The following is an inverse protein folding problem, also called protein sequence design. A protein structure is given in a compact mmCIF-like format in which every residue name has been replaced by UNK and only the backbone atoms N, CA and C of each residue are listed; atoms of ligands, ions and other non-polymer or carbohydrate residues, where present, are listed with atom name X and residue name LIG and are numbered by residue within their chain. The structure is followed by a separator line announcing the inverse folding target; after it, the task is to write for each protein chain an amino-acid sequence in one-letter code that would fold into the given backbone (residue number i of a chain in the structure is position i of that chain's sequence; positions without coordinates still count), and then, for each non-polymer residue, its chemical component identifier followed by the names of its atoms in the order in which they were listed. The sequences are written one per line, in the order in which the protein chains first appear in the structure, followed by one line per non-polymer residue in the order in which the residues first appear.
data_IF_869111098223
#
_entry.id   IF_869111098223
#
_cell.length_a   1.000
_cell.length_b   1.000
_cell.length_c   1.000
_cell.angle_alpha   90.00
_cell.angle_beta   90.00
_cell.angle_gamma   90.00
#
_symmetry.space_group_name_H-M   'P 1'
#
loop_
_entity.id
_entity.type
_entity.pdbx_description
1 polymer ?
#
# COMPACT_ATOMS: atom_id res chain seq x y z
N UNK A 1 41.06 54.07 -36.02
CA UNK A 1 39.58 53.44 -35.46
C UNK A 1 38.92 52.57 -35.92
N UNK A 2 39.14 51.21 -35.41
CA UNK A 2 38.22 50.06 -35.71
C UNK A 2 37.81 48.91 -34.69
N UNK A 3 36.73 49.48 -34.01
CA UNK A 3 35.62 48.78 -34.86
C UNK A 3 35.33 47.31 -34.08
N UNK A 4 34.55 47.28 -32.81
CA UNK A 4 34.13 45.72 -32.26
C UNK A 4 33.81 45.07 -32.74
N UNK A 5 33.96 43.65 -32.32
CA UNK A 5 32.97 42.74 -32.30
C UNK A 5 33.41 41.42 -31.38
N UNK A 6 32.11 41.64 -30.27
CA UNK A 6 32.60 40.71 -29.08
C UNK A 6 31.21 39.65 -29.48
N UNK A 7 31.39 38.62 -29.86
CA UNK A 7 30.51 37.18 -30.33
C UNK A 7 30.15 36.87 -29.04
N UNK A 8 28.81 37.17 -28.47
CA UNK A 8 28.69 36.49 -27.08
C UNK A 8 28.25 35.13 -27.87
N UNK A 9 28.80 34.03 -26.95
CA UNK A 9 28.38 32.87 -27.45
C UNK A 9 27.56 32.48 -26.27
N UNK A 10 26.28 32.51 -26.62
CA UNK A 10 24.82 32.11 -25.88
C UNK A 10 25.04 30.36 -25.60
N UNK A 11 25.40 29.92 -24.47
CA UNK A 11 25.26 28.39 -24.48
C UNK A 11 23.19 28.38 -24.32
N UNK A 12 23.27 27.50 -25.07
CA UNK A 12 21.61 27.24 -24.87
C UNK A 12 21.78 25.40 -24.14
N UNK A 13 21.50 25.98 -22.96
CA UNK A 13 21.53 24.52 -22.14
C UNK A 13 19.89 24.27 -22.42
N UNK A 14 20.20 23.01 -23.26
CA UNK A 14 18.78 22.58 -23.35
C UNK A 14 18.78 21.47 -22.24
N UNK A 15 18.15 21.79 -21.49
CA UNK A 15 17.46 21.33 -20.66
C UNK A 15 16.31 20.51 -20.89
N UNK A 16 16.67 18.79 -21.47
CA UNK A 16 15.65 18.24 -21.95
C UNK A 16 14.70 17.80 -20.96
N UNK A 17 13.30 18.20 -20.80
CA UNK A 17 12.30 18.22 -20.13
C UNK A 17 11.94 16.76 -21.14
N UNK A 18 12.03 15.57 -20.60
CA UNK A 18 11.27 14.50 -21.13
C UNK A 18 9.85 15.02 -21.47
N UNK A 19 9.62 15.37 -23.02
CA UNK A 19 8.43 15.70 -23.24
C UNK A 19 7.51 14.42 -22.90
N UNK A 20 6.62 13.93 -22.42
CA UNK A 20 5.71 13.21 -22.20
C UNK A 20 4.06 13.77 -23.05
N UNK A 21 3.82 13.09 -23.82
CA UNK A 21 2.74 13.46 -24.95
C UNK A 21 2.06 14.00 -24.00
N UNK A 22 1.11 14.75 -24.78
CA UNK A 22 0.25 15.77 -24.12
C UNK A 22 -1.01 14.74 -24.05
N UNK A 23 -1.90 14.46 -23.11
CA UNK A 23 -3.06 13.98 -22.85
C UNK A 23 -3.77 13.79 -24.49
N UNK A 24 -4.22 12.32 -24.06
CA UNK A 24 -5.03 11.96 -25.47
C UNK A 24 -6.28 12.73 -25.67
N UNK A 25 -6.98 13.57 -24.77
CA UNK A 25 -7.84 14.46 -24.99
C UNK A 25 -7.32 15.74 -24.17
N UNK A 26 -8.41 16.91 -24.36
CA UNK A 26 -8.28 17.95 -23.58
C UNK A 26 -9.52 18.08 -22.48
N UNK A 27 -9.45 18.03 -21.44
CA UNK A 27 -10.48 17.96 -20.54
C UNK A 27 -10.98 19.43 -20.08
N UNK A 28 -12.07 19.85 -20.30
CA UNK A 28 -12.69 21.19 -20.00
C UNK A 28 -13.63 20.85 -18.71
N UNK A 29 -13.91 19.66 -17.86
CA UNK A 29 -15.02 19.05 -17.01
C UNK A 29 -13.45 19.34 -15.58
N UNK A 30 -14.51 20.00 -14.60
CA UNK A 30 -13.61 20.48 -12.89
C UNK A 30 -13.45 18.79 -13.05
N UNK A 31 -12.50 18.19 -12.63
CA UNK A 31 -12.41 16.73 -12.24
C UNK A 31 -11.52 17.02 -10.84
N UNK A 32 -12.33 16.04 -9.65
CA UNK A 32 -11.22 16.15 -8.68
C UNK A 32 -11.38 14.94 -7.56
N UNK A 33 -9.37 14.16 -7.42
CA UNK A 33 -9.51 13.03 -7.71
C UNK A 33 -9.37 13.19 -5.84
N UNK A 34 -9.11 11.75 -4.92
CA UNK A 34 -8.89 11.18 -3.28
C UNK A 34 -8.38 10.31 -3.38
N UNK A 35 -7.07 9.90 -3.39
CA UNK A 35 -6.53 8.50 -2.95
C UNK A 35 -5.56 8.73 -1.95
N UNK A 36 -4.77 7.01 -1.78
CA UNK A 36 -3.77 7.14 -0.33
C UNK A 36 -2.45 8.25 -1.67
N UNK A 37 -1.55 8.61 -0.40
CA UNK A 37 -0.12 9.11 -0.70
C UNK A 37 0.53 8.44 -0.74
N UNK A 38 1.31 8.10 -2.01
CA UNK A 38 2.31 7.26 -2.10
C UNK A 38 2.63 7.34 -3.80
N UNK A 39 3.70 7.02 -3.98
CA UNK A 39 4.53 7.56 -5.69
C UNK A 39 3.86 6.89 -6.75
N UNK A 40 2.90 5.64 -6.80
CA UNK A 40 2.35 4.75 -8.12
C UNK A 40 1.26 6.09 -8.11
N UNK A 41 0.36 6.34 -6.74
CA UNK A 41 -0.88 7.32 -6.58
C UNK A 41 -0.13 8.86 -6.97
N UNK A 42 1.19 9.13 -6.91
CA UNK A 42 1.58 10.35 -7.43
C UNK A 42 1.32 10.57 -9.15
N UNK A 43 2.36 9.65 -9.79
CA UNK A 43 2.30 9.10 -10.87
C UNK A 43 1.40 9.18 -11.69
N UNK A 44 0.36 8.41 -11.61
CA UNK A 44 -1.17 8.39 -11.93
C UNK A 44 -1.99 9.71 -11.80
N UNK A 45 -1.71 10.38 -11.00
CA UNK A 45 -2.68 11.90 -10.75
C UNK A 45 -1.56 12.79 -11.73
N UNK A 46 -0.37 12.56 -11.58
CA UNK A 46 0.11 13.64 -12.69
C UNK A 46 0.39 13.40 -13.45
N UNK A 47 -0.03 12.16 -14.11
CA UNK A 47 -0.60 12.07 -15.86
C UNK A 47 -2.00 12.56 -16.09
N UNK A 48 -3.22 12.62 -14.95
CA UNK A 48 -4.16 12.85 -15.03
C UNK A 48 -4.49 14.14 -15.25
N UNK A 49 -3.40 15.10 -14.39
CA UNK A 49 -3.27 16.37 -14.30
C UNK A 49 -2.65 16.81 -16.24
N UNK A 50 -2.15 15.93 -17.07
CA UNK A 50 -2.00 16.37 -18.00
C UNK A 50 -3.08 17.13 -19.18
N UNK A 51 -4.53 16.22 -18.88
CA UNK A 51 -5.51 16.08 -19.39
C UNK A 51 -6.26 17.93 -19.44
N UNK A 52 -5.98 18.52 -18.04
CA UNK A 52 -6.52 19.54 -17.59
C UNK A 52 -7.50 19.70 -16.92
N UNK A 53 -8.08 20.84 -16.57
CA UNK A 53 -8.98 21.02 -15.54
C UNK A 53 -8.98 19.96 -14.49
N UNK A 54 -8.38 18.96 -13.93
CA UNK A 54 -7.97 18.34 -12.95
C UNK A 54 -7.20 18.81 -12.04
N UNK A 55 -7.69 18.46 -10.56
CA UNK A 55 -6.67 18.10 -9.36
C UNK A 55 -6.69 16.95 -8.42
N UNK A 56 -5.74 16.56 -7.89
CA UNK A 56 -5.18 15.63 -7.46
C UNK A 56 -5.62 16.00 -5.44
N UNK A 57 -5.96 15.31 -4.78
CA UNK A 57 -5.89 15.39 -3.04
C UNK A 57 -5.28 13.76 -3.24
N UNK A 58 -4.24 13.52 -2.65
CA UNK A 58 -2.85 12.49 -2.26
C UNK A 58 -3.21 12.58 -0.18
N UNK A 59 -3.77 11.45 0.33
CA UNK A 59 -3.92 11.59 1.56
C UNK A 59 -3.37 10.83 2.22
N UNK A 60 -2.94 10.47 3.35
CA UNK A 60 -2.30 9.22 4.03
C UNK A 60 -4.01 8.70 5.25
N UNK A 61 -4.49 9.83 5.25
CA UNK A 61 -5.94 9.71 6.14
C UNK A 61 -7.18 9.70 4.86
N UNK A 62 -6.96 9.16 3.63
CA UNK A 62 -8.03 9.46 2.54
C UNK A 62 -9.67 8.63 2.93
N UNK A 63 -8.92 7.24 3.28
CA UNK A 63 -9.91 6.66 4.04
C UNK A 63 -10.46 6.76 5.07
N UNK A 64 -10.50 7.46 5.96
CA UNK A 64 -11.68 8.37 6.96
C UNK A 64 -12.69 9.60 6.04
N UNK A 65 -12.17 9.74 5.09
CA UNK A 65 -12.91 11.45 4.74
C UNK A 65 -13.49 10.55 3.16
N UNK A 66 -13.06 9.65 2.55
CA UNK A 66 -13.53 9.30 1.13
C UNK A 66 -14.66 8.85 1.55
N UNK A 67 -15.92 7.91 2.24
CA UNK A 67 -17.23 7.58 2.60
C UNK A 67 -17.77 8.69 2.08
N UNK A 68 -17.87 10.15 3.17
CA UNK A 68 -18.53 11.12 3.36
C UNK A 68 -18.58 12.11 2.31
N UNK A 69 -17.14 12.31 1.53
CA UNK A 69 -16.86 12.85 0.15
C UNK A 69 -17.60 12.22 -1.08
N UNK A 70 -18.00 10.51 -1.00
CA UNK A 70 -18.67 10.00 -2.01
C UNK A 70 -20.04 10.18 -1.48
N UNK A 71 -20.88 10.45 -0.54
CA UNK A 71 -21.85 10.66 0.27
C UNK A 71 -22.97 11.72 -0.59
N UNK A 72 -21.93 12.56 -0.29
CA UNK A 72 -22.46 13.73 -0.71
C UNK A 72 -23.28 14.23 -2.18
N UNK A 73 -23.83 15.31 -2.09
CA UNK A 73 -24.63 15.86 -3.78
C UNK A 73 -24.66 17.02 -3.66
N UNK A 74 -23.54 17.21 -4.89
CA UNK A 74 -22.81 16.52 -6.00
C UNK A 74 -22.04 16.03 -5.25
N UNK A 75 -21.08 14.59 -5.90
CA UNK A 75 -20.08 14.28 -4.62
C UNK A 75 -18.68 15.10 -4.31
N UNK A 76 -18.27 15.31 -3.55
CA UNK A 76 -16.92 16.09 -3.65
C UNK A 76 -15.62 15.98 -4.37
N UNK A 77 -15.81 14.43 -4.47
CA UNK A 77 -14.40 13.85 -5.83
C UNK A 77 -15.28 13.07 -6.87
N UNK A 78 -14.71 13.32 -8.11
CA UNK A 78 -15.26 12.40 -8.99
C UNK A 78 -14.76 11.11 -9.13
N UNK A 79 -13.04 11.02 -9.11
CA UNK A 79 -12.75 9.65 -9.08
C UNK A 79 -12.42 9.14 -7.24
N UNK A 80 -12.29 7.84 -6.95
CA UNK A 80 -11.79 7.82 -5.74
C UNK A 80 -10.58 6.29 -6.02
N UNK A 81 -9.61 6.52 -5.48
CA UNK A 81 -8.22 5.81 -5.18
C UNK A 81 -8.93 4.99 -4.10
N UNK A 82 -9.22 3.63 -4.47
CA UNK A 82 -9.49 2.63 -3.18
C UNK A 82 -8.36 1.59 -3.29
N UNK A 83 -8.84 0.52 -2.67
CA UNK A 83 -7.94 -0.79 -2.39
C UNK A 83 -8.85 -1.85 -2.12
N UNK A 84 -8.61 -3.06 -1.98
CA UNK A 84 -9.51 -4.24 -1.45
C UNK A 84 -10.28 -3.62 0.15
N UNK A 85 -9.97 -2.48 1.10
CA UNK A 85 -10.29 -2.54 2.17
C UNK A 85 -10.78 -0.94 1.51
N UNK A 86 -11.11 -0.09 1.52
CA UNK A 86 -11.46 0.68 1.20
C UNK A 86 -12.68 0.98 0.21
N UNK A 87 -12.53 0.55 -1.11
CA UNK A 87 -13.68 -0.08 -1.73
C UNK A 87 -15.24 -0.45 -0.82
N UNK A 88 -15.29 -1.40 0.02
CA UNK A 88 -16.16 -1.58 0.45
C UNK A 88 -17.41 -0.84 1.42
N UNK A 89 -16.93 0.26 1.95
CA UNK A 89 -17.94 1.30 2.20
C UNK A 89 -18.45 1.64 1.57
N UNK A 90 -17.88 2.30 0.35
CA UNK A 90 -18.28 2.64 -0.78
C UNK A 90 -19.42 2.24 -1.74
N UNK A 91 -19.49 0.61 -1.69
CA UNK A 91 -19.84 -0.52 -2.30
C UNK A 91 -21.42 -0.69 -0.98
N UNK A 92 -21.47 -0.79 0.06
CA UNK A 92 -22.36 -0.79 1.01
C UNK A 92 -23.26 0.60 1.19
N UNK A 93 -22.81 1.75 0.70
CA UNK A 93 -23.51 3.07 0.86
C UNK A 93 -24.13 3.34 -0.79
N UNK A 94 -23.61 2.54 -1.57
CA UNK A 94 -24.27 2.52 -3.26
C UNK A 94 -23.60 3.88 -3.76
N UNK A 95 -22.49 4.39 -3.21
CA UNK A 95 -21.93 5.98 -3.56
C UNK A 95 -21.07 5.70 -4.75
N UNK A 96 -20.88 4.36 -5.30
CA UNK A 96 -19.52 4.39 -6.17
C UNK A 96 -20.54 3.54 -7.36
N UNK A 97 -20.16 4.32 -8.74
CA UNK A 97 -21.46 3.76 -10.15
C UNK A 97 -20.29 2.29 -10.89
N UNK A 98 -21.12 1.22 -11.27
CA UNK A 98 -20.94 0.11 -12.22
C UNK A 98 -20.13 0.99 -13.42
N UNK A 99 -18.82 0.70 -13.90
CA UNK A 99 -18.02 0.97 -14.79
C UNK A 99 -18.28 0.15 -16.17
N UNK A 100 -18.91 -0.69 -16.60
CA UNK A 100 -19.34 -1.17 -17.52
C UNK A 100 -19.73 -0.61 -18.75
N UNK A 101 -20.59 1.02 -18.74
CA UNK A 101 -20.75 1.82 -19.68
C UNK A 101 -19.24 2.45 -20.28
N UNK A 102 -18.48 2.68 -19.17
CA UNK A 102 -17.34 3.88 -19.13
C UNK A 102 -16.17 2.89 -19.79
N UNK A 103 -16.18 1.60 -19.41
CA UNK A 103 -15.19 0.35 -19.89
C UNK A 103 -15.64 0.34 -21.39
N UNK A 104 -16.85 0.12 -22.01
CA UNK A 104 -17.00 -0.23 -23.23
C UNK A 104 -16.71 0.69 -24.09
N UNK A 105 -16.91 2.27 -23.81
CA UNK A 105 -16.84 3.36 -24.32
C UNK A 105 -15.46 3.87 -24.30
N UNK A 106 -14.33 3.41 -22.98
CA UNK A 106 -13.26 3.93 -23.11
C UNK A 106 -11.99 3.23 -22.68
N UNK A 107 -12.30 1.73 -22.26
CA UNK A 107 -11.31 1.32 -21.35
C UNK A 107 -10.99 0.18 -22.34
N UNK A 108 -10.61 0.87 -23.62
CA UNK A 108 -9.85 -0.14 -24.70
C UNK A 108 -8.37 -0.87 -24.44
N UNK A 109 -7.65 -0.15 -23.66
CA UNK A 109 -6.05 -0.87 -23.48
C UNK A 109 -6.06 -1.58 -21.83
N UNK A 110 -7.77 -1.68 -21.34
CA UNK A 110 -7.78 -2.78 -19.87
C UNK A 110 -7.31 -3.65 -20.05
N UNK A 111 -6.55 -4.66 -18.75
CA UNK A 111 -6.73 -5.88 -19.51
C UNK A 111 -7.65 -6.33 -18.21
N UNK A 112 -8.12 -7.73 -18.67
CA UNK A 112 -9.17 -7.86 -17.73
C UNK A 112 -8.66 -8.26 -16.23
N UNK A 113 -7.56 -8.70 -15.59
CA UNK A 113 -6.88 -8.53 -14.93
C UNK A 113 -7.22 -7.12 -13.34
N UNK A 114 -7.15 -6.14 -14.37
CA UNK A 114 -7.83 -4.73 -13.57
C UNK A 114 -9.07 -4.56 -13.42
N UNK A 115 -10.15 -5.19 -14.49
CA UNK A 115 -11.53 -5.19 -13.85
C UNK A 115 -11.73 -6.10 -12.64
N UNK A 116 -11.94 -5.27 -11.66
CA UNK A 116 -12.33 -5.77 -10.50
C UNK A 116 -14.32 -5.59 -10.46
N UNK A 117 -14.99 -6.60 -10.50
CA UNK A 117 -16.24 -7.20 -10.61
C UNK A 117 -16.88 -7.75 -8.59
N UNK A 118 -18.01 -6.77 -8.74
CA UNK A 118 -18.82 -7.01 -7.77
C UNK A 118 -20.13 -7.17 -8.07
N UNK A 119 -20.91 -8.56 -7.59
CA UNK A 119 -21.76 -8.44 -8.58
C UNK A 119 -22.56 -8.75 -9.76
N UNK A 120 -21.49 -9.00 -10.70
CA UNK A 120 -21.28 -9.32 -11.83
C UNK A 120 -20.62 -8.16 -12.70
N UNK A 121 -21.16 -7.25 -12.08
CA UNK A 121 -20.61 -5.10 -12.49
C UNK A 121 -19.53 -5.37 -12.11
N UNK A 122 -18.58 -4.55 -13.04
CA UNK A 122 -17.22 -3.55 -13.13
C UNK A 122 -17.42 -2.50 -12.07
N UNK A 123 -16.92 -2.81 -10.80
CA UNK A 123 -16.87 -1.94 -9.56
C UNK A 123 -15.52 -0.98 -9.30
N UNK A 124 -14.54 -1.23 -10.10
CA UNK A 124 -13.71 -0.46 -10.03
C UNK A 124 -12.44 -1.13 -11.23
N UNK A 125 -11.65 -0.39 -11.77
CA UNK A 125 -9.96 -0.80 -12.49
C UNK A 125 -9.35 -0.49 -11.79
N UNK A 126 -8.23 -1.88 -11.36
CA UNK A 126 -7.14 -1.95 -10.58
C UNK A 126 -5.82 -1.48 -11.48
N UNK A 127 -5.20 -0.70 -11.01
CA UNK A 127 -3.94 -0.28 -11.48
C UNK A 127 -2.45 -0.71 -10.71
N UNK A 128 -2.72 -1.38 -9.90
CA UNK A 128 -1.52 -2.15 -9.20
C UNK A 128 -1.82 -3.19 -8.20
N UNK A 129 -0.65 -3.99 -8.21
CA UNK A 129 -0.92 -4.63 -6.97
C UNK A 129 0.33 -4.90 -5.79
N UNK A 130 -0.33 -4.60 -4.56
CA UNK A 130 0.81 -4.51 -3.62
C UNK A 130 0.59 -5.84 -2.32
N UNK A 131 1.76 -5.80 -1.55
CA UNK A 131 2.24 -6.86 -0.74
C UNK A 131 3.50 -6.32 0.01
N UNK A 132 3.49 -6.84 1.60
CA UNK A 132 4.42 -6.69 1.93
C UNK A 132 5.60 -7.99 1.90
N UNK A 133 6.69 -7.13 1.73
CA UNK A 133 8.52 -8.09 1.30
C UNK A 133 8.89 -7.83 2.15
N UNK A 134 9.94 -8.55 2.29
CA UNK A 134 11.17 -8.41 2.93
C UNK A 134 12.34 -7.25 2.13
N UNK A 135 12.55 -6.27 3.00
CA UNK A 135 13.62 -5.46 2.54
C UNK A 135 14.93 -5.83 3.10
N UNK A 136 15.87 -5.84 2.43
CA UNK A 136 16.93 -5.89 3.77
C UNK A 136 18.52 -5.14 2.63
N UNK A 137 19.41 -5.04 3.78
CA UNK A 137 20.84 -4.10 3.50
C UNK A 137 21.66 -5.39 3.08
N UNK A 138 21.67 -5.84 1.72
CA UNK A 138 22.57 -7.07 1.50
C UNK A 138 23.78 -6.76 1.85
N UNK A 139 24.43 -5.49 1.72
CA UNK A 139 26.10 -5.03 2.36
C UNK A 139 26.12 -5.58 3.89
N UNK A 140 25.21 -5.46 4.86
CA UNK A 140 25.22 -5.74 5.88
C UNK A 140 25.02 -6.79 6.17
N UNK A 141 24.24 -8.08 5.72
CA UNK A 141 23.98 -9.30 5.67
C UNK A 141 25.73 -10.10 5.27
N UNK A 142 25.62 -9.45 3.71
CA UNK A 142 27.28 -10.24 3.83
C UNK A 142 28.50 -9.89 4.42
N UNK A 143 28.94 -8.74 4.60
CA UNK A 143 29.74 -8.58 5.78
C UNK A 143 29.56 -9.08 7.30
N UNK A 144 28.37 -9.54 7.57
CA UNK A 144 28.65 -10.35 9.12
C UNK A 144 28.33 -11.80 8.95
N UNK A 145 28.40 -12.33 7.50
CA UNK A 145 27.84 -13.50 7.06
C UNK A 145 26.61 -14.08 7.45
N UNK A 146 25.45 -13.68 7.40
CA UNK A 146 24.06 -13.91 7.52
C UNK A 146 23.18 -14.12 6.33
N UNK A 147 22.87 -15.49 5.90
CA UNK A 147 21.97 -15.70 5.33
C UNK A 147 20.89 -14.84 5.31
N UNK A 148 20.02 -14.73 3.80
CA UNK A 148 18.89 -14.18 3.70
C UNK A 148 17.85 -14.86 4.29
N UNK A 149 17.46 -14.12 5.40
CA UNK A 149 16.11 -14.50 6.24
C UNK A 149 15.04 -14.63 5.45
N UNK A 150 14.56 -16.08 6.23
CA UNK A 150 13.21 -16.58 5.18
C UNK A 150 11.94 -16.72 6.22
N UNK A 151 12.07 -16.96 7.19
CA UNK A 151 11.24 -16.91 8.80
C UNK A 151 11.52 -15.63 9.55
N UNK A 152 10.77 -15.59 10.22
CA UNK A 152 9.87 -14.13 11.43
C UNK A 152 11.49 -14.36 12.54
N UNK A 153 11.73 -16.02 12.79
CA UNK A 153 12.69 -16.14 13.59
C UNK A 153 14.30 -16.15 13.06
N UNK A 154 14.19 -16.19 11.85
CA UNK A 154 15.82 -15.93 10.84
C UNK A 154 15.98 -14.34 11.17
N UNK A 155 14.71 -13.79 10.95
CA UNK A 155 14.81 -12.38 10.95
C UNK A 155 15.49 -11.68 12.22
N UNK A 156 14.61 -12.25 13.68
CA UNK A 156 15.24 -11.83 14.34
C UNK A 156 16.38 -12.22 15.01
N UNK A 157 17.17 -13.61 14.77
CA UNK A 157 18.50 -13.90 14.85
C UNK A 157 19.61 -13.27 13.92
N UNK A 158 19.09 -12.22 12.93
CA UNK A 158 19.47 -11.60 11.87
C UNK A 158 19.74 -10.11 12.50
N UNK A 159 18.46 -9.22 12.93
CA UNK A 159 18.26 -8.80 13.94
C UNK A 159 19.79 -8.71 15.32
N UNK A 160 19.83 -9.24 16.18
CA UNK A 160 20.08 -9.83 17.28
C UNK A 160 21.98 -9.79 17.00
N UNK A 161 22.35 -9.88 15.70
CA UNK A 161 23.25 -9.91 15.49
C UNK A 161 23.94 -8.42 14.56
N UNK A 162 23.18 -7.85 14.26
CA UNK A 162 23.02 -6.89 13.73
C UNK A 162 23.48 -5.59 14.64
N UNK A 163 22.49 -5.64 15.75
CA UNK A 163 22.36 -5.05 17.12
C UNK A 163 23.55 -4.82 17.68
N UNK A 164 24.16 -6.31 17.87
CA UNK A 164 25.44 -6.52 18.78
C UNK A 164 26.84 -5.99 17.48
N UNK A 165 26.46 -5.87 16.27
CA UNK A 165 27.56 -5.71 15.58
C UNK A 165 27.69 -3.35 15.97
N UNK A 166 26.58 -3.17 16.07
CA UNK A 166 26.13 -1.57 16.32
C UNK A 166 26.61 -0.94 14.83
N UNK A 167 26.52 -1.22 13.47
CA UNK A 167 26.57 -0.92 12.09
C UNK A 167 25.33 0.02 11.64
N UNK A 168 24.13 0.02 12.58
CA UNK A 168 22.74 0.87 12.43
C UNK A 168 22.08 1.25 13.61
N UNK A 169 21.30 2.14 13.73
CA UNK A 169 20.29 2.49 14.77
C UNK A 169 19.53 1.45 15.40
N UNK A 170 18.83 1.03 14.43
CA UNK A 170 18.09 -0.34 14.62
C UNK A 170 17.99 -1.08 14.06
N UNK A 171 17.95 -2.28 14.30
CA UNK A 171 18.17 -3.60 13.02
C UNK A 171 17.09 -3.82 12.35
N UNK A 172 15.92 -3.65 12.31
CA UNK A 172 14.79 -3.67 12.02
C UNK A 172 13.62 -2.32 12.18
N UNK A 173 13.09 -1.99 11.09
CA UNK A 173 12.37 -1.02 10.57
C UNK A 173 10.36 -1.99 10.70
N UNK A 174 9.83 -1.00 11.62
CA UNK A 174 8.21 -1.94 11.93
C UNK A 174 7.49 -0.83 11.45
N UNK A 175 6.35 -0.86 10.98
CA UNK A 175 4.93 -0.03 10.53
C UNK A 175 3.95 -0.17 11.47
N UNK A 176 4.17 -0.03 13.01
CA UNK A 176 3.48 0.36 14.15
C UNK A 176 2.57 0.72 14.43
N UNK A 177 2.66 2.05 13.96
CA UNK A 177 1.81 3.55 13.89
C UNK A 177 0.05 2.77 14.44
N UNK A 178 -0.04 3.46 15.54
CA UNK A 178 -1.61 3.20 16.04
C UNK A 178 -2.68 3.33 15.28
N UNK A 179 -3.37 2.43 15.71
CA UNK A 179 -4.61 2.55 14.22
C UNK A 179 -4.80 1.66 13.10
N UNK A 180 -4.66 2.08 12.10
CA UNK A 180 -4.45 1.21 10.68
C UNK A 180 -2.89 0.04 10.66
N UNK A 181 -1.89 1.01 10.42
CA UNK A 181 -0.80 0.75 10.61
C UNK A 181 -0.43 -0.78 11.30
N UNK A 182 -0.62 -0.95 12.85
CA UNK A 182 -0.51 -1.61 14.06
C UNK A 182 -1.29 -2.97 13.57
N UNK A 183 -2.63 -2.74 13.48
CA UNK A 183 -3.61 -3.78 12.82
C UNK A 183 -2.94 -4.13 11.97
N UNK A 184 -2.56 -3.53 10.43
CA UNK A 184 -2.18 -4.46 9.38
C UNK A 184 -1.00 -5.25 10.13
N UNK A 185 -0.18 -5.29 10.19
CA UNK A 185 0.94 -6.19 11.41
C UNK A 185 0.23 -7.25 11.76
N UNK A 186 -0.88 -7.01 12.28
CA UNK A 186 -1.25 -8.48 12.79
C UNK A 186 -2.50 -9.03 11.98
N UNK A 187 -2.71 -8.42 11.38
CA UNK A 187 -3.66 -8.95 9.87
C UNK A 187 -2.45 -9.76 9.00
N UNK A 188 -1.45 -9.37 8.92
CA UNK A 188 -0.21 -9.92 8.18
C UNK A 188 -0.02 -11.47 8.57
N UNK A 189 -0.06 -11.37 10.39
CA UNK A 189 0.87 -12.14 11.34
C UNK A 189 -0.37 -13.52 11.32
N UNK A 190 -1.38 -13.05 11.74
CA UNK A 190 -2.41 -13.98 11.80
C UNK A 190 -2.64 -15.13 11.24
N UNK A 191 -3.08 -14.55 9.78
CA UNK A 191 -3.57 -16.11 9.13
C UNK A 191 -1.84 -16.75 8.42
N UNK A 192 -0.53 -16.03 8.97
CA UNK A 192 0.52 -16.77 8.73
C UNK A 192 0.43 -18.27 9.43
N UNK A 193 -0.05 -17.84 10.68
CA UNK A 193 -0.12 -18.26 11.85
C UNK A 193 -1.02 -19.75 11.46
N UNK A 194 -2.31 -19.54 10.48
CA UNK A 194 -3.08 -20.26 10.23
C UNK A 194 -3.93 -19.97 10.82
N UNK A 195 -4.65 -18.53 11.86
CA UNK A 195 -5.52 -18.17 11.88
C UNK A 195 -6.47 -17.86 11.31
N UNK A 196 -7.93 -17.86 11.34
CA UNK A 196 -9.26 -17.61 10.91
C UNK A 196 -9.71 -16.44 11.67
N UNK A 197 -9.98 -15.37 11.15
CA UNK A 197 -10.40 -13.86 11.63
C UNK A 197 -11.83 -14.30 12.17
N UNK A 198 -13.03 -14.88 11.73
CA UNK A 198 -14.24 -15.18 12.06
C UNK A 198 -14.20 -16.64 11.96
N UNK A 199 -15.57 -16.61 13.04
CA UNK A 199 -16.05 -17.88 12.89
C UNK A 199 -17.55 -18.26 11.74
N UNK A 200 -17.86 -18.94 11.29
CA UNK A 200 -19.11 -19.47 10.26
C UNK A 200 -20.26 -18.72 10.85
N UNK A 201 -20.71 -17.97 12.38
CA UNK A 201 -21.53 -17.32 12.54
C UNK A 201 -21.08 -15.73 12.48
N UNK A 202 -20.04 -15.25 11.63
CA UNK A 202 -19.33 -13.73 11.72
C UNK A 202 -19.22 -13.56 12.98
N UNK A 203 -19.23 -14.64 14.15
CA UNK A 203 -18.13 -13.65 15.74
C UNK A 203 -16.96 -13.81 15.37
N UNK A 204 -16.07 -13.35 16.18
CA UNK A 204 -14.76 -12.95 15.87
C UNK A 204 -13.89 -14.34 16.51
N UNK A 205 -12.89 -14.77 15.85
CA UNK A 205 -11.91 -15.62 16.53
C UNK A 205 -10.66 -15.72 16.59
N UNK A 206 -10.18 -14.57 17.02
CA UNK A 206 -8.85 -13.75 16.94
C UNK A 206 -8.17 -14.32 18.50
N UNK A 207 -9.36 -14.16 19.41
CA UNK A 207 -8.68 -14.78 20.51
C UNK A 207 -8.43 -16.43 20.44
N UNK A 208 -7.23 -16.99 19.71
CA UNK A 208 -7.05 -18.50 20.04
C UNK A 208 -5.43 -18.30 19.92
N UNK A 209 -5.02 -19.37 19.68
CA UNK A 209 -3.16 -20.13 20.11
C UNK A 209 -2.41 -19.38 18.39
N UNK A 210 -2.93 -19.07 17.62
CA UNK A 210 -2.76 -18.15 16.11
C UNK A 210 -2.41 -16.62 16.68
N UNK A 211 -3.60 -15.96 17.31
CA UNK A 211 -3.62 -14.66 17.96
C UNK A 211 -2.77 -14.20 18.79
N UNK A 212 -2.31 -15.52 19.66
CA UNK A 212 -1.27 -15.28 20.95
C UNK A 212 0.09 -14.95 20.64
N UNK A 213 0.56 -16.04 19.22
CA UNK A 213 1.39 -16.28 18.57
C UNK A 213 1.75 -15.08 17.23
N UNK A 214 0.95 -13.92 16.69
CA UNK A 214 0.91 -13.22 15.94
C UNK A 214 1.27 -11.88 16.96
N UNK A 215 0.75 -11.67 18.23
CA UNK A 215 1.38 -11.07 19.73
C UNK A 215 2.63 -11.07 19.65
N UNK A 216 3.03 -12.08 20.32
CA UNK A 216 4.67 -12.45 20.77
C UNK A 216 5.65 -12.53 19.64
N UNK A 217 4.87 -12.40 18.39
CA UNK A 217 6.02 -11.94 17.39
C UNK A 217 6.01 -10.42 17.09
N UNK A 218 5.01 -9.50 16.80
CA UNK A 218 4.82 -8.00 16.79
C UNK A 218 5.78 -8.00 18.19
N UNK A 219 5.30 -7.98 18.96
CA UNK A 219 5.98 -7.90 20.82
C UNK A 219 7.96 -8.09 21.06
N UNK A 220 8.13 -9.55 20.23
CA UNK A 220 9.69 -9.71 19.67
C UNK A 220 10.06 -8.46 19.00
N UNK A 221 9.85 -7.87 17.56
CA UNK A 221 9.69 -7.08 17.17
C UNK A 221 10.74 -5.68 17.90
N UNK A 222 9.92 -5.43 19.39
CA UNK A 222 9.67 -3.85 19.57
C UNK A 222 11.35 -4.36 20.10
N UNK A 223 12.47 -5.32 20.54
CA UNK A 223 13.74 -5.37 21.19
C UNK A 223 14.95 -4.96 20.37
N UNK A 224 14.01 -4.46 18.65
CA UNK A 224 15.10 -3.89 17.35
C UNK A 224 14.54 -2.85 16.73
N UNK A 225 13.50 -2.45 16.97
CA UNK A 225 13.36 -1.65 16.17
C UNK A 225 13.11 0.04 17.14
N UNK A 226 12.70 1.49 16.51
CA UNK A 226 12.84 2.18 17.08
C UNK A 226 11.80 2.36 18.45
N UNK A 227 12.20 2.75 19.46
CA UNK A 227 11.40 2.86 20.63
C UNK A 227 10.32 3.53 20.28
N UNK A 228 10.06 5.08 19.31
CA UNK A 228 9.00 5.07 18.89
C UNK A 228 7.82 4.72 18.29
N UNK A 229 8.11 3.61 17.94
CA UNK A 229 7.46 2.43 16.60
C UNK A 229 6.00 2.70 16.96
N UNK A 230 5.36 3.41 17.69
CA UNK A 230 3.75 4.16 17.65
C UNK A 230 3.19 5.14 17.11
N UNK A 231 4.35 5.95 16.09
CA UNK A 231 4.24 6.68 15.02
C UNK A 231 4.74 5.99 13.91
N UNK A 232 5.38 5.04 13.62
CA UNK A 232 5.78 4.17 12.66
C UNK A 232 4.77 4.03 11.41
N UNK A 233 4.86 4.78 10.53
CA UNK A 233 3.73 4.46 9.44
C UNK A 233 4.81 3.87 7.99
N UNK A 234 4.21 3.58 6.89
CA UNK A 234 5.89 3.00 5.78
C UNK A 234 6.54 4.00 5.24
N UNK A 235 6.04 5.58 5.55
CA UNK A 235 6.52 6.19 5.18
C UNK A 235 7.70 6.76 6.03
N UNK A 236 7.63 6.72 7.28
CA UNK A 236 8.37 6.90 8.30
C UNK A 236 9.38 5.43 7.76
N UNK A 237 9.31 4.56 8.11
CA UNK A 237 9.69 3.17 7.89
C UNK A 237 10.77 3.36 6.74
N UNK A 238 10.22 3.94 5.46
CA UNK A 238 10.98 3.79 4.17
C UNK A 238 12.13 5.12 4.35
N UNK A 239 11.59 6.25 5.46
CA UNK A 239 12.63 7.20 5.49
C UNK A 239 13.87 6.88 6.55
N UNK A 240 13.62 5.49 6.99
CA UNK A 240 14.65 5.65 7.72
C UNK A 240 15.59 4.28 7.51
N UNK A 241 14.98 3.41 6.46
CA UNK A 241 15.81 2.88 5.39
C UNK A 241 16.59 3.71 4.35
N UNK A 242 16.34 4.80 3.93
CA UNK A 242 16.68 5.86 3.00
C UNK A 242 18.36 6.35 3.68
N UNK A 243 17.94 6.41 4.81
CA UNK A 243 18.84 6.87 5.91
C UNK A 243 19.91 6.14 6.52
N UNK A 244 19.61 4.98 6.13
CA UNK A 244 20.69 4.11 6.40
C UNK A 244 20.13 3.80 7.92
N UNK A 245 19.39 3.71 8.34
CA UNK A 245 19.35 3.93 9.72
C UNK A 245 18.85 2.31 10.40
N UNK A 246 18.22 2.10 9.23
CA UNK A 246 17.52 0.60 9.94
C UNK A 246 18.60 -0.58 8.73
N UNK A 247 18.20 -1.92 9.15
CA UNK A 247 18.65 -2.81 8.04
C UNK A 247 17.84 -4.13 7.18
N UNK A 248 16.82 -4.11 7.88
CA UNK A 248 15.81 -5.46 7.24
C UNK A 248 14.22 -4.26 7.93
N UNK A 249 13.60 -4.72 6.87
CA UNK A 249 12.20 -4.61 7.27
C UNK A 249 10.95 -5.19 6.15
N UNK A 250 10.31 -5.25 6.56
CA UNK A 250 9.04 -6.54 6.22
C UNK A 250 8.05 -5.34 5.67
N UNK A 251 8.07 -4.56 4.26
CA UNK A 251 6.94 -3.00 4.50
C UNK A 251 6.58 -3.54 2.82
N UNK A 252 5.72 -2.88 2.37
CA UNK A 252 4.94 -2.77 1.56
C UNK A 252 6.16 -2.44 -0.13
N UNK A 253 5.40 -3.47 -0.74
CA UNK A 253 6.77 -3.64 -2.19
C UNK A 253 6.56 -1.98 -3.05
N UNK A 254 5.40 -1.45 -2.72
CA UNK A 254 5.10 0.33 -3.51
C UNK A 254 5.98 0.99 -2.82
N UNK A 255 6.84 0.79 -1.88
CA UNK A 255 8.07 1.57 -1.14
C UNK A 255 9.58 1.43 -1.54
N UNK A 256 9.52 -0.03 -2.26
CA UNK A 256 10.88 -0.34 -2.64
C UNK A 256 11.59 0.32 -3.19
N UNK A 257 11.13 0.91 -4.48
CA UNK A 257 11.87 2.01 -5.66
C UNK A 257 12.37 3.21 -4.90
N UNK A 258 12.20 3.72 -3.57
CA UNK A 258 12.65 4.43 -2.72
C UNK A 258 13.90 4.67 -2.65
N UNK A 259 14.33 2.80 -2.16
CA UNK A 259 15.66 2.81 -2.02
C UNK A 259 16.91 3.14 -3.52
N UNK A 260 16.28 3.78 -4.33
CA UNK A 260 16.92 3.55 -5.69
C UNK A 260 17.03 5.31 -5.93
N UNK A 261 16.15 6.14 -5.45
CA UNK A 261 16.52 7.44 -5.25
C UNK A 261 17.12 8.01 -5.07
N UNK A 262 18.93 8.08 -5.93
CA UNK A 262 19.95 8.85 -5.78
C UNK A 262 19.83 10.37 -4.73
N UNK A 263 18.52 11.27 -5.02
CA UNK A 263 18.72 12.17 -4.30
C UNK A 263 18.27 11.86 -2.89
N UNK A 264 17.32 11.42 -2.27
CA UNK A 264 17.10 11.07 -1.45
C UNK A 264 17.68 9.57 -0.46
N UNK A 265 18.09 8.81 -1.22
CA UNK A 265 18.74 7.73 -0.80
C UNK A 265 20.12 7.19 -0.13
N UNK A 266 20.27 7.15 0.68
CA UNK A 266 22.15 7.02 1.51
C UNK A 266 22.60 5.63 0.54
N UNK A 267 21.65 4.74 0.60
CA UNK A 267 21.28 3.34 0.24
C UNK A 267 21.35 2.22 -1.14
N UNK A 268 20.96 3.69 -2.08
CA UNK A 268 21.39 2.81 -3.21
C UNK A 268 22.49 1.68 -3.64
N UNK A 269 21.56 0.70 -4.08
CA UNK A 269 22.40 -0.19 -4.84
C UNK A 269 23.00 -1.39 -3.69
N UNK A 270 22.07 -1.15 -2.48
CA UNK A 270 22.85 -1.45 -1.40
C UNK A 270 21.75 -2.51 -0.84
N UNK A 271 20.43 -2.32 -1.16
CA UNK A 271 19.33 -2.97 -0.75
C UNK A 271 18.90 -4.01 -1.92
N UNK A 272 18.49 -5.15 -1.01
CA UNK A 272 18.15 -6.13 -1.66
C UNK A 272 16.55 -6.67 -1.53
N UNK A 273 15.70 -7.30 -2.49
CA UNK A 273 14.46 -7.86 -2.24
C UNK A 273 14.21 -9.09 -1.76
N UNK A 274 13.87 -10.03 -1.03
CA UNK A 274 12.94 -11.63 -0.61
C UNK A 274 11.07 -11.02 -0.53
N UNK A 275 11.29 -12.61 -0.44
CA UNK A 275 9.96 -13.08 -0.03
C UNK A 275 9.67 -12.44 1.59
N UNK A 276 8.23 -12.45 2.16
CA UNK A 276 8.04 -12.03 2.64
C UNK A 276 7.85 -13.22 3.91
N UNK A 277 8.72 -12.41 5.30
CA UNK A 277 8.76 -13.45 6.19
C UNK A 277 7.99 -14.90 6.59
N UNK A 278 8.29 -16.34 6.16
CA UNK A 278 6.78 -17.06 7.05
C UNK A 278 6.75 -16.95 8.27
N UNK A 279 5.50 -17.10 8.82
CA UNK A 279 5.57 -16.88 10.12
C UNK A 279 5.72 -18.43 11.00
N UNK A 280 5.93 -19.80 10.69
CA UNK A 280 5.88 -20.64 10.39
C UNK A 280 6.49 -21.86 9.84
N UNK A 281 6.85 -22.58 10.05
CA UNK A 281 8.07 -23.66 9.07
C UNK A 281 6.69 -24.39 8.19
N UNK A 282 6.48 -24.41 7.00
CA UNK A 282 5.57 -24.68 5.79
C UNK A 282 4.33 -24.01 5.55
N UNK A 283 4.05 -22.71 6.31
CA UNK A 283 3.07 -21.56 5.88
C UNK A 283 2.98 -20.68 4.85
N UNK A 284 2.44 -20.21 4.94
CA UNK A 284 2.92 -19.03 3.65
C UNK A 284 3.65 -18.03 4.01
N UNK A 285 4.00 -17.19 3.00
CA UNK A 285 4.66 -15.84 3.95
C UNK A 285 3.17 -15.29 4.52
N UNK A 286 4.11 -14.65 5.60
CA UNK A 286 2.90 -13.72 6.43
C UNK A 286 2.36 -12.33 6.32
N UNK A 287 1.84 -12.36 5.32
CA UNK A 287 1.68 -11.40 4.28
C UNK A 287 0.09 -11.01 3.82
N UNK A 288 -1.04 -10.36 3.44
CA UNK A 288 -1.62 -10.11 2.83
C UNK A 288 -1.48 -9.50 1.17
N UNK A 289 -2.04 -10.11 0.46
CA UNK A 289 -2.25 -9.95 -1.10
C UNK A 289 -3.16 -8.42 -1.42
N UNK A 290 -2.79 -6.74 -2.02
CA UNK A 290 -3.73 -6.28 -2.24
C UNK A 290 -3.55 -5.54 -3.18
N UNK A 291 -4.53 -5.07 -3.73
CA UNK A 291 -4.83 -4.38 -4.80
C UNK A 291 -4.94 -2.75 -4.57
N UNK A 292 -4.74 -1.92 -5.41
CA UNK A 292 -5.09 -0.21 -5.47
C UNK A 292 -6.00 -0.36 -7.11
N UNK A 293 -6.80 0.90 -7.06
CA UNK A 293 -7.24 1.00 -8.49
C UNK A 293 -8.09 2.20 -8.42
N UNK A 294 -8.97 2.54 -9.50
CA UNK A 294 -9.66 3.28 -9.67
C UNK A 294 -11.61 3.42 -9.07
N UNK A 295 -11.99 4.00 -8.71
CA UNK A 295 -13.59 4.22 -9.16
C UNK A 295 -14.08 5.55 -9.12
N UNK A 296 -15.42 5.53 -9.74
CA UNK A 296 -16.18 6.80 -10.07
C UNK A 296 -17.48 7.15 -8.79
N UNK A 297 -17.59 7.97 -8.66
CA UNK A 297 -18.65 8.78 -8.17
C UNK A 297 -19.84 8.57 -8.38
N UNK A 298 -20.86 8.22 -7.89
CA UNK A 298 -22.55 7.94 -8.41
C UNK A 298 -22.74 9.32 -8.21
N UNK A 299 -22.63 10.16 -7.40
CA UNK A 299 -23.80 11.54 -7.57
C UNK A 299 -23.15 12.56 -7.84
N UNK A 300 -23.19 11.83 -9.78
CA UNK A 300 -22.05 13.41 -10.43
C UNK A 300 -22.92 12.99 -11.77
N UNK A 301 -22.93 14.33 -12.46
CA UNK A 301 -23.76 14.09 -13.98
C UNK A 301 -22.75 13.05 -14.89
N UNK A 302 -23.51 11.96 -16.13
CA UNK A 302 -22.85 11.75 -16.71
C UNK A 302 -21.69 11.79 -17.77
N UNK A 303 -21.80 13.65 -17.60
CA UNK A 303 -20.52 13.96 -18.06
C UNK A 303 -19.98 14.02 -17.12
N UNK A 304 -19.28 14.68 -16.09
CA UNK A 304 -18.53 14.27 -14.87
C UNK A 304 -18.28 13.20 -15.34
N UNK A 305 -18.96 12.40 -15.37
CA UNK A 305 -18.56 10.29 -15.16
C UNK A 305 -17.54 10.14 -16.41
N UNK A 306 -18.16 10.61 -17.52
CA UNK A 306 -17.28 10.37 -18.81
C UNK A 306 -15.98 11.14 -18.57
N UNK A 307 -15.95 12.07 -18.10
CA UNK A 307 -14.37 12.99 -18.40
C UNK A 307 -13.90 12.44 -17.35
N UNK A 308 -14.36 12.35 -15.80
CA UNK A 308 -13.81 11.43 -14.86
C UNK A 308 -12.94 10.12 -15.23
N UNK A 309 -14.01 9.48 -16.08
CA UNK A 309 -13.18 7.74 -16.59
C UNK A 309 -12.24 8.06 -17.30
N UNK A 310 -12.32 8.97 -18.29
CA UNK A 310 -10.99 9.47 -19.58
C UNK A 310 -10.13 9.98 -19.01
N UNK A 311 -9.77 10.81 -18.02
CA UNK A 311 -8.59 11.40 -17.54
C UNK A 311 -7.94 9.94 -16.12
N UNK A 312 -9.03 9.12 -15.84
CA UNK A 312 -8.63 8.13 -15.05
C UNK A 312 -7.27 7.09 -15.87
N UNK A 313 -8.26 7.33 -17.52
CA UNK A 313 -7.52 5.96 -17.90
C UNK A 313 -6.47 6.60 -18.74
N UNK A 314 -5.70 7.97 -18.46
CA UNK A 314 -4.53 8.53 -19.19
C UNK A 314 -3.63 8.15 -17.83
N UNK A 315 -4.06 8.69 -16.76
CA UNK A 315 -3.24 7.77 -15.51
C UNK A 315 -2.91 6.44 -15.84
N UNK A 316 -3.43 5.71 -16.31
CA UNK A 316 -3.43 4.69 -16.31
C UNK A 316 -2.65 3.39 -17.81
N UNK A 317 -2.29 4.10 -18.37
CA UNK A 317 -1.18 3.89 -19.53
C UNK A 317 0.26 3.74 -19.33
N UNK A 318 0.34 3.30 -20.68
CA UNK A 318 1.36 2.24 -20.77
C UNK A 318 2.89 3.62 -20.49
N UNK A 319 2.68 4.54 -20.72
CA UNK A 319 3.96 5.60 -20.93
C UNK A 319 3.93 6.05 -19.18
N UNK A 320 2.56 6.39 -18.72
CA UNK A 320 2.57 6.45 -17.03
C UNK A 320 3.38 5.62 -16.44
N UNK A 321 2.99 4.06 -16.50
CA UNK A 321 3.79 3.24 -16.16
C UNK A 321 5.12 3.05 -16.06
N UNK A 322 5.81 3.41 -17.91
CA UNK A 322 7.31 3.00 -17.91
C UNK A 322 8.22 4.06 -17.55
N UNK A 323 7.35 5.62 -17.01
CA UNK A 323 7.70 6.89 -16.71
C UNK A 323 7.63 6.50 -15.01
N UNK A 324 7.08 5.52 -14.45
CA UNK A 324 6.92 5.11 -13.01
C UNK A 324 7.45 3.59 -12.74
N UNK A 325 8.01 3.09 -13.49
CA UNK A 325 8.22 1.37 -13.89
C UNK A 325 8.36 1.15 -11.97
N UNK A 326 9.22 1.85 -11.28
CA UNK A 326 9.85 1.12 -9.69
C UNK A 326 9.04 1.81 -8.92
N UNK A 327 7.49 2.78 -9.62
CA UNK A 327 6.65 3.15 -7.98
C UNK A 327 5.50 1.87 -7.53
N UNK A 328 5.60 0.86 -8.47
CA UNK A 328 4.50 -0.29 -7.98
C UNK A 328 4.65 -1.38 -8.87
N UNK A 329 4.25 -2.50 -8.31
CA UNK A 329 3.35 -4.01 -9.11
C UNK A 329 2.37 -3.25 -10.10
N UNK A 330 2.64 -2.78 -11.56
CA UNK A 330 1.67 -2.42 -11.97
C UNK A 330 0.75 -3.51 -12.91
N UNK A 331 -0.17 -3.89 -12.91
CA UNK A 331 -1.70 -4.38 -13.42
C UNK A 331 -1.43 -3.82 -14.78
N UNK A 332 -1.00 -2.52 -15.34
CA UNK A 332 -1.39 -1.59 -16.64
C UNK A 332 -0.28 -2.54 -17.54
N UNK A 333 -0.75 -2.63 -18.59
CA UNK A 333 0.35 -2.55 -19.61
C UNK A 333 1.40 -1.86 -19.95
N UNK A 334 2.65 -2.69 -20.58
CA UNK A 334 3.70 -1.63 -20.23
C UNK A 334 4.81 -1.58 -19.19
N UNK A 335 4.31 -2.29 -18.17
CA UNK A 335 5.12 -2.77 -17.31
C UNK A 335 6.26 -4.05 -17.27
N UNK A 336 7.19 -3.55 -16.43
CA UNK A 336 8.88 -4.58 -16.57
C UNK A 336 9.22 -4.46 -15.37
N UNK A 337 9.07 -5.76 -14.86
CA UNK A 337 9.19 -6.09 -13.53
C UNK A 337 10.88 -5.98 -13.28
N UNK A 338 11.55 -5.17 -12.25
CA UNK A 338 12.72 -4.79 -12.16
C UNK A 338 13.41 -5.78 -10.33
N UNK A 339 14.35 -5.89 -10.27
CA UNK A 339 15.06 -6.61 -8.95
C UNK A 339 14.25 -5.94 -7.50
N UNK A 340 13.65 -4.96 -7.68
CA UNK A 340 12.53 -4.43 -6.10
C UNK A 340 11.48 -5.42 -6.34
N UNK A 341 10.37 -5.48 -7.58
CA UNK A 341 9.78 -6.18 -7.38
C UNK A 341 9.94 -7.29 -6.86
N UNK A 342 11.35 -8.44 -6.78
CA UNK A 342 11.52 -9.23 -6.75
C UNK A 342 10.63 -10.19 -5.71
N UNK A 343 11.16 -9.43 -4.63
CA UNK A 343 10.73 -9.73 -3.58
C UNK A 343 8.73 -10.51 -3.21
N UNK A 344 8.38 -9.08 -3.61
CA UNK A 344 6.90 -9.42 -3.94
C UNK A 344 6.28 -10.30 -5.24
N UNK A 345 7.09 -11.05 -5.90
CA UNK A 345 6.47 -11.50 -6.91
C UNK A 345 7.28 -13.18 -6.14
N UNK A 346 8.03 -13.16 -5.74
CA UNK A 346 8.08 -14.44 -4.97
C UNK A 346 7.05 -14.82 -3.56
N UNK A 347 6.54 -13.44 -2.67
CA UNK A 347 5.45 -13.31 -1.67
C UNK A 347 4.38 -13.78 -2.31
N UNK A 348 3.62 -13.23 -3.66
CA UNK A 348 2.31 -13.79 -4.47
C UNK A 348 2.39 -14.92 -5.19
N UNK A 349 4.08 -15.18 -5.54
CA UNK A 349 3.97 -16.99 -6.00
C UNK A 349 4.26 -18.12 -5.32
N UNK A 350 4.34 -17.61 -3.95
CA UNK A 350 4.83 -18.72 -2.68
C UNK A 350 3.54 -19.55 -2.70
N UNK A 351 4.03 -21.02 -2.49
CA UNK A 351 2.88 -22.05 -2.13
C UNK A 351 3.65 -22.57 -0.60
N UNK A 352 2.33 -22.55 -0.08
CA UNK A 352 1.15 -21.77 -0.31
C UNK A 352 1.30 -20.57 -0.26
N UNK A 353 0.02 -20.07 -0.83
CA UNK A 353 0.62 -18.58 -1.57
C UNK A 353 -0.57 -17.63 -0.14
N UNK A 354 0.08 -16.58 -0.06
CA UNK A 354 -0.55 -15.68 1.33
C UNK A 354 -2.43 -15.05 0.30
N UNK A 355 -2.81 -14.99 1.78
CA UNK A 355 -4.92 -15.00 1.09
C UNK A 355 -4.21 -13.56 1.06
N UNK A 356 -5.53 -12.88 0.13
CA UNK A 356 -6.23 -11.92 -0.01
C UNK A 356 -6.35 -11.00 1.05
N UNK A 357 -6.30 -9.81 1.28
CA UNK A 357 -6.83 -8.87 2.08
C UNK A 357 -8.97 -9.00 1.72
N UNK A 358 -9.12 -9.64 3.28
CA UNK A 358 -10.38 -9.97 2.67
C UNK A 358 -11.46 -8.57 2.75
N UNK A 359 -12.06 -7.94 1.54
CA UNK A 359 -13.02 -7.10 1.10
C UNK A 359 -14.31 -7.54 1.53
N UNK A 360 -14.62 -7.28 3.02
CA UNK A 360 -15.92 -7.19 3.22
C UNK A 360 -16.05 -6.43 4.97
N UNK A 361 -17.43 -6.57 5.33
CA UNK A 361 -18.10 -5.19 5.90
C UNK A 361 -17.35 -4.98 7.52
N UNK A 362 -17.30 -7.24 7.75
CA UNK A 362 -16.06 -7.80 8.71
C UNK A 362 -15.27 -7.67 9.13
N UNK A 363 -14.30 -7.50 8.09
CA UNK A 363 -13.01 -7.00 7.85
C UNK A 363 -12.49 -5.48 7.82
N UNK A 364 -13.20 -4.71 7.79
CA UNK A 364 -12.98 -3.81 8.06
C UNK A 364 -13.35 -3.18 9.55
N UNK A 365 -14.39 -3.92 10.20
CA UNK A 365 -14.41 -3.47 11.83
C UNK A 365 -13.75 -4.50 12.19
N UNK A 366 -13.41 -5.00 12.11
CA UNK A 366 -12.25 -6.12 13.17
C UNK A 366 -10.72 -5.62 12.54
N UNK A 367 -10.49 -4.76 11.60
CA UNK A 367 -9.32 -4.03 11.27
C UNK A 367 -9.30 -2.60 12.27
N UNK A 368 -10.24 -2.15 12.29
CA UNK A 368 -10.70 -1.16 13.48
C UNK A 368 -10.44 -1.40 14.65
N UNK A 369 -11.38 -2.56 15.49
CA UNK A 369 -10.81 -2.94 16.58
C UNK A 369 -9.76 -3.45 16.69
N UNK A 370 -8.78 -4.43 16.16
CA UNK A 370 -7.36 -4.61 16.15
C UNK A 370 -6.54 -3.25 16.46
N UNK A 371 -6.80 -2.08 15.55
CA UNK A 371 -5.91 -0.48 15.34
C UNK A 371 -5.65 0.08 16.87
N UNK A 372 -7.45 -0.40 17.42
CA UNK A 372 -7.79 0.83 18.81
C UNK A 372 -7.14 -0.03 19.98
N UNK A 373 -7.06 -1.54 19.54
CA UNK A 373 -6.69 -1.74 21.25
C UNK A 373 -5.05 -2.55 21.37
N UNK A 374 -4.64 -2.92 20.32
CA UNK A 374 -3.39 -3.32 19.95
C UNK A 374 -2.25 -2.62 20.52
N UNK A 375 -2.34 -0.77 20.42
CA UNK A 375 -1.58 0.03 21.13
C UNK A 375 -1.25 -0.25 22.94
N UNK A 376 -2.39 -0.78 23.20
CA UNK A 376 -2.29 -1.13 24.61
C UNK A 376 -1.37 -2.58 25.22
N UNK A 377 -1.34 -3.01 23.98
CA UNK A 377 -0.25 -4.40 24.08
C UNK A 377 1.32 -3.99 24.27
N UNK A 378 1.49 -3.18 23.05
CA UNK A 378 2.79 -2.98 22.68
C UNK A 378 3.44 -1.82 23.82
N UNK A 379 2.42 -0.93 24.68
CA UNK A 379 3.00 -0.55 25.48
C UNK A 379 2.86 -0.98 26.98
N UNK A 380 3.05 -2.48 26.85
CA UNK A 380 2.60 -2.85 28.06
C UNK A 380 1.40 -3.16 29.10
N UNK A 381 0.84 -1.94 28.75
CA UNK A 381 -0.85 -1.16 29.71
C UNK A 381 -1.73 -2.94 29.39
N UNK A 382 -1.37 -4.09 28.83
CA UNK A 382 -2.35 -4.92 28.84
C UNK A 382 -1.43 -6.49 28.36
N UNK A 383 -1.64 -6.92 28.71
CA UNK A 383 -1.00 -8.96 28.37
C UNK A 383 -1.80 -8.94 27.31
N UNK A 384 -1.60 -10.15 26.63
CA UNK A 384 -1.65 -10.68 24.97
C UNK A 384 -2.69 -11.19 25.21
N UNK A 385 -3.61 -12.04 26.16
CA UNK A 385 -5.07 -12.12 26.21
C UNK A 385 -5.92 -11.78 26.35
N UNK A 386 -5.67 -10.74 27.46
CA UNK A 386 -6.93 -9.37 27.81
C UNK A 386 -6.70 -8.27 26.53
N UNK A 387 -5.62 -8.41 25.72
CA UNK A 387 -5.86 -7.86 24.47
C UNK A 387 -6.78 -8.10 23.62
N UNK A 388 -6.45 -10.26 23.21
CA UNK A 388 -7.95 -10.16 21.99
C UNK A 388 -8.97 -10.29 22.41
N UNK A 389 -8.89 -10.51 23.93
CA UNK A 389 -10.61 -10.56 24.89
C UNK A 389 -11.05 -9.30 24.24
N UNK A 390 -10.12 -8.14 24.43
CA UNK A 390 -10.76 -6.95 24.17
C UNK A 390 -11.28 -6.43 22.70
N UNK A 391 -9.90 -7.35 21.75
CA UNK A 391 -10.30 -6.69 20.24
C UNK A 391 -11.49 -7.50 19.78
N UNK A 392 -12.37 -8.54 20.02
CA UNK A 392 -13.17 -9.37 20.33
C UNK A 392 -14.58 -8.53 20.65
N UNK A 393 -14.25 -7.98 21.96
CA UNK A 393 -15.37 -7.36 22.49
C UNK A 393 -15.81 -5.97 21.18
N UNK A 394 -14.66 -5.09 21.15
CA UNK A 394 -14.65 -4.18 20.04
C UNK A 394 -15.32 -4.59 18.87
N UNK A 395 -15.21 -5.63 18.44
CA UNK A 395 -15.28 -6.07 16.70
C UNK A 395 -16.59 -6.25 17.08
N UNK A 396 -17.02 -7.15 18.22
CA UNK A 396 -18.57 -7.61 18.53
C UNK A 396 -19.97 -6.30 18.66
N UNK A 397 -19.30 -5.31 19.38
CA UNK A 397 -20.31 -4.25 19.81
C UNK A 397 -20.09 -3.48 18.06
N UNK A 398 -18.95 -3.20 17.24
CA UNK A 398 -19.30 -2.33 16.37
C UNK A 398 -20.04 -3.32 15.36
N UNK A 399 -19.78 -4.80 15.04
CA UNK A 399 -20.85 -5.70 14.00
C UNK A 399 -21.96 -5.33 14.80
N UNK A 400 -22.34 -5.67 15.76
CA UNK A 400 -23.69 -5.23 15.86
C UNK A 400 -24.56 -3.94 15.51
N UNK A 401 -23.80 -3.02 15.76
CA UNK A 401 -24.20 -1.65 15.10
C UNK A 401 -24.25 -1.56 13.87
N UNK A 402 -23.18 -2.43 12.97
CA UNK A 402 -23.50 -2.36 11.80
C UNK A 402 -24.51 -3.75 11.13
N UNK A 403 -25.07 -4.45 12.18
CA UNK A 403 -26.09 -5.44 11.74
C UNK A 403 -25.39 -6.66 10.84
N UNK A 404 -23.88 -7.17 11.41
CA UNK A 404 -23.40 -8.02 11.12
C UNK A 404 -24.25 -9.15 11.66
N UNK A 405 -23.63 -8.46 13.26
CA UNK A 405 -24.34 -10.14 14.23
C UNK A 405 -25.59 -9.35 14.91
N UNK A 406 -26.38 -10.17 15.09
CA UNK A 406 -27.74 -10.23 16.06
C UNK A 406 -27.40 -9.70 17.91
#
# INVERSE_FOLDING_TARGET
MFLKRIALAGAISLLGSAAFAACSFENEVPIKSLSAGFEAWKAVTDAMAECGSFQAELDQEFRTKQPAAFEANPALYQIGGVSNGTITPLLNSGTIRPLDDLVAKYGQNLSPNQLIRVNGQIMAVAMMVNTQHLMYRSDILADLGIETPTSWDEIYAAAEKIKAAGVVDYPLGATMKSGWNIAQEFVNMYPGFGGDFFNDDNTAAVNSEAGLKALATMEKALEYTDPEVLVSDSTYVQQQFQQGKIAMANLWSSRAGAMNDAAESQVVGKVAMAAAPVAMEGGAPATTLWWDGIVIAKNISDEEADAAFRVAMEGLDAETVQGANEAAIWLVQGYEPTEIAAGAIATASANPAPPAYPSTTQMGLMHTALGNELPAFLTGERDAQATLEAIEEAYTISAREANVLE
#
